data_IF_207948062060
#
_entry.id   IF_207948062060
#
_cell.length_a   1.000
_cell.length_b   1.000
_cell.length_c   1.000
_cell.angle_alpha   90.00
_cell.angle_beta   90.00
_cell.angle_gamma   90.00
#
_symmetry.space_group_name_H-M   'P 1'
#
loop_
_entity.id
_entity.type
_entity.pdbx_description
1 polymer ?
#
# COMPACT_ATOMS: atom_id res chain seq x y z
N UNK A 1 4.50 -24.45 22.19
CA UNK A 1 5.13 -23.71 21.37
C UNK A 1 4.09 -22.70 21.47
N UNK A 2 3.79 -21.70 21.47
CA UNK A 2 3.01 -20.95 21.55
C UNK A 2 3.35 -19.44 21.78
N UNK A 3 3.79 -19.13 19.98
CA UNK A 3 4.09 -17.57 19.93
C UNK A 3 4.16 -17.39 18.76
N UNK A 4 3.36 -16.89 17.90
CA UNK A 4 3.43 -16.00 16.60
C UNK A 4 2.44 -15.73 16.59
N UNK A 5 0.88 -15.31 16.76
CA UNK A 5 0.04 -14.87 16.65
C UNK A 5 -0.58 -13.30 17.09
N UNK A 6 0.22 -12.63 17.72
CA UNK A 6 0.71 -11.47 18.03
C UNK A 6 0.85 -10.42 17.25
N UNK A 7 1.40 -11.01 16.06
CA UNK A 7 2.12 -9.76 15.31
C UNK A 7 0.97 -9.42 14.17
N UNK A 8 -0.14 -10.50 13.44
CA UNK A 8 -0.76 -9.85 12.45
C UNK A 8 -1.74 -8.93 12.62
N UNK A 9 -2.17 -8.76 13.66
CA UNK A 9 -3.33 -8.42 14.57
C UNK A 9 -3.32 -6.43 14.14
N UNK A 10 -2.22 -5.71 13.81
CA UNK A 10 -2.11 -4.49 14.34
C UNK A 10 -2.56 -3.24 13.22
N UNK A 11 -2.80 -3.73 11.70
CA UNK A 11 -3.63 -2.78 11.16
C UNK A 11 -5.04 -2.27 11.49
N UNK A 12 -5.32 -3.04 12.25
CA UNK A 12 -6.90 -3.01 11.75
C UNK A 12 -7.31 -1.98 13.24
N UNK A 13 -6.51 -1.25 13.91
CA UNK A 13 -7.08 -0.75 15.18
C UNK A 13 -6.82 0.86 15.05
N UNK A 14 -5.90 0.64 13.99
CA UNK A 14 -6.08 2.61 13.51
C UNK A 14 -7.73 3.07 12.92
N UNK A 15 -8.13 2.23 12.06
CA UNK A 15 -9.15 3.05 11.54
C UNK A 15 -10.20 3.05 12.41
N UNK A 16 -10.62 1.92 12.65
CA UNK A 16 -11.61 1.80 14.34
C UNK A 16 -11.64 2.33 15.49
N UNK A 17 -10.10 2.81 15.71
CA UNK A 17 -10.34 3.80 17.11
C UNK A 17 -10.40 4.84 16.31
N UNK A 18 -10.28 5.74 15.12
CA UNK A 18 -10.27 6.89 14.59
C UNK A 18 -12.11 6.96 14.69
N UNK A 19 -12.54 5.96 14.61
CA UNK A 19 -14.18 6.54 14.49
C UNK A 19 -14.92 6.21 15.61
N UNK A 20 -14.24 5.70 16.78
CA UNK A 20 -14.84 5.28 17.88
C UNK A 20 -14.43 7.10 19.20
N UNK A 21 -13.95 7.94 18.06
CA UNK A 21 -13.31 9.00 18.70
C UNK A 21 -14.22 9.87 17.86
N UNK A 22 -14.83 10.45 17.05
CA UNK A 22 -16.05 10.73 16.17
C UNK A 22 -17.14 10.72 17.05
N UNK A 23 -17.62 9.95 17.76
CA UNK A 23 -18.95 9.76 18.47
C UNK A 23 -19.26 10.43 19.42
N UNK A 24 -18.43 11.55 19.61
CA UNK A 24 -18.32 12.58 20.86
C UNK A 24 -17.65 13.80 20.24
N UNK A 25 -17.95 14.77 19.11
CA UNK A 25 -18.50 15.70 18.79
C UNK A 25 -18.86 16.36 18.41
N UNK A 26 -19.76 17.41 18.50
CA UNK A 26 -21.00 17.95 18.42
C UNK A 26 -20.65 19.74 18.20
N UNK A 27 -19.59 20.06 17.53
CA UNK A 27 -19.28 21.60 17.47
C UNK A 27 -17.84 22.07 16.69
N UNK A 28 -18.08 23.13 15.74
CA UNK A 28 -17.20 23.56 15.31
C UNK A 28 -16.25 23.59 15.70
N UNK A 29 -15.88 23.71 17.00
CA UNK A 29 -14.66 24.12 17.62
C UNK A 29 -14.27 22.56 17.50
N UNK A 30 -14.63 21.35 17.68
CA UNK A 30 -14.68 19.95 17.92
C UNK A 30 -13.99 19.82 16.30
N UNK A 31 -14.07 20.18 15.04
CA UNK A 31 -13.79 19.66 13.71
C UNK A 31 -12.23 19.75 13.93
N UNK A 32 -11.56 20.71 14.56
CA UNK A 32 -10.12 20.82 14.48
C UNK A 32 -9.43 19.53 15.71
N UNK A 33 -10.18 19.49 16.99
CA UNK A 33 -10.01 18.40 18.34
C UNK A 33 -10.59 17.20 17.90
N UNK A 34 -11.33 16.98 16.55
CA UNK A 34 -11.86 15.80 15.50
C UNK A 34 -10.63 15.78 14.77
N UNK A 35 -10.03 15.90 14.25
CA UNK A 35 -8.57 15.15 13.72
C UNK A 35 -7.76 15.36 14.02
N UNK A 36 -7.45 16.10 15.19
CA UNK A 36 -6.24 16.13 16.30
C UNK A 36 -6.80 14.58 17.07
N UNK A 37 -7.94 14.14 17.28
CA UNK A 37 -7.66 12.97 18.15
C UNK A 37 -7.98 11.90 17.16
N UNK A 38 -8.16 11.83 15.92
CA UNK A 38 -8.35 11.24 15.00
C UNK A 38 -6.68 10.48 14.45
N UNK A 39 -6.05 11.68 14.16
CA UNK A 39 -4.79 11.52 13.82
C UNK A 39 -3.83 10.97 15.16
N UNK A 40 -4.14 11.40 16.62
CA UNK A 40 -3.29 10.49 17.66
C UNK A 40 -3.56 9.23 17.74
N UNK A 41 -4.73 8.96 17.70
CA UNK A 41 -5.44 7.19 17.39
C UNK A 41 -4.76 6.52 16.62
N UNK A 42 -5.05 7.14 15.38
CA UNK A 42 -3.85 6.78 14.08
C UNK A 42 -2.34 6.52 14.43
N UNK A 43 -1.70 7.54 15.06
CA UNK A 43 -0.42 7.51 15.23
C UNK A 43 -0.29 6.07 16.62
N UNK A 44 -1.06 6.20 17.49
CA UNK A 44 -0.55 5.18 18.18
C UNK A 44 -1.02 4.01 18.07
N UNK A 45 -1.79 3.83 16.89
CA UNK A 45 -1.84 2.68 16.42
C UNK A 45 -0.72 2.15 15.10
N UNK A 46 -0.78 2.94 13.98
CA UNK A 46 0.24 2.26 13.14
C UNK A 46 1.83 2.56 13.60
N UNK A 47 1.93 3.19 14.49
CA UNK A 47 3.23 3.37 15.22
C UNK A 47 4.43 3.69 13.76
N UNK A 48 3.65 5.29 12.99
CA UNK A 48 4.75 5.63 11.86
C UNK A 48 6.00 6.71 12.86
N UNK A 49 6.82 6.62 11.86
CA UNK A 49 8.01 7.70 12.57
C UNK A 49 7.81 8.51 12.12
N UNK A 50 6.93 9.19 11.27
CA UNK A 50 6.57 10.69 10.59
C UNK A 50 5.35 11.28 11.26
N UNK A 51 4.91 12.10 11.17
CA UNK A 51 3.81 12.90 11.71
C UNK A 51 2.19 12.07 10.50
N UNK A 52 1.56 11.95 11.63
CA UNK A 52 -0.20 11.67 11.20
C UNK A 52 -1.17 12.49 10.78
N UNK A 53 -1.58 12.91 9.74
CA UNK A 53 -2.59 14.15 9.38
C UNK A 53 -4.08 13.27 9.17
N UNK A 54 -5.15 13.87 10.03
CA UNK A 54 -6.55 13.41 9.44
C UNK A 54 -7.32 14.60 8.92
N UNK A 55 -7.91 14.59 8.29
CA UNK A 55 -8.14 15.90 7.38
C UNK A 55 -10.24 15.48 7.18
N UNK A 56 -11.16 16.30 7.65
CA UNK A 56 -12.64 16.46 7.74
C UNK A 56 -13.01 16.98 6.52
N UNK A 57 -12.54 15.99 5.10
CA UNK A 57 -12.78 17.06 3.68
C UNK A 57 -14.67 17.25 3.38
N UNK A 58 -15.49 16.53 4.20
CA UNK A 58 -16.45 17.55 4.41
C UNK A 58 -17.36 18.39 5.47
N UNK A 59 -17.45 19.37 5.19
CA UNK A 59 -17.75 20.23 6.88
C UNK A 59 -19.31 19.58 7.78
N UNK A 60 -18.64 19.18 8.84
CA UNK A 60 -19.69 19.07 9.62
C UNK A 60 -20.80 20.01 10.00
N UNK A 61 -21.63 20.01 8.50
CA UNK A 61 -22.92 20.64 8.73
C UNK A 61 -23.71 19.92 10.35
N UNK A 62 -24.07 20.97 11.20
CA UNK A 62 -24.00 20.64 12.12
C UNK A 62 -25.75 19.83 12.15
N UNK A 63 -26.84 19.88 11.26
CA UNK A 63 -28.00 19.21 11.20
C UNK A 63 -27.51 17.59 10.87
N UNK A 64 -26.54 17.42 10.43
CA UNK A 64 -25.82 15.97 9.89
C UNK A 64 -25.34 15.38 10.91
N UNK A 65 -24.81 15.84 12.07
CA UNK A 65 -23.98 15.43 13.06
C UNK A 65 -24.97 14.67 14.00
N UNK A 66 -25.68 15.30 14.30
CA UNK A 66 -27.27 15.31 15.44
C UNK A 66 -27.52 14.10 14.83
N UNK A 67 -28.23 13.48 13.46
CA UNK A 67 -28.83 12.62 12.57
C UNK A 67 -27.53 11.34 12.94
N UNK A 68 -26.39 11.60 13.11
CA UNK A 68 -25.30 10.47 13.39
C UNK A 68 -24.39 10.76 12.25
N UNK A 69 -24.22 11.70 11.14
CA UNK A 69 -23.31 11.53 10.05
C UNK A 69 -22.17 12.68 10.55
N UNK A 70 -20.87 11.68 10.26
CA UNK A 70 -19.29 12.78 10.70
C UNK A 70 -19.08 13.44 8.78
N UNK A 71 -19.47 12.27 7.93
CA UNK A 71 -19.21 12.71 6.39
C UNK A 71 -17.86 12.20 5.97
N UNK A 72 -17.03 13.25 5.23
CA UNK A 72 -15.90 12.35 4.47
C UNK A 72 -14.71 12.17 5.56
N UNK A 73 -13.82 11.42 5.65
CA UNK A 73 -12.34 11.51 6.58
C UNK A 73 -11.52 10.97 5.36
N UNK A 74 -10.43 12.18 5.47
CA UNK A 74 -8.60 11.69 5.29
C UNK A 74 -7.78 11.13 5.98
N UNK A 75 -7.38 10.58 6.12
CA UNK A 75 -6.20 9.99 7.05
C UNK A 75 -4.18 9.67 6.03
N UNK A 76 -3.31 10.31 6.80
CA UNK A 76 -1.97 9.92 5.72
C UNK A 76 -1.07 9.94 7.05
N UNK A 77 -0.45 8.82 6.88
CA UNK A 77 0.40 8.37 7.72
C UNK A 77 1.90 7.95 7.25
N UNK A 78 2.67 8.32 7.60
CA UNK A 78 4.23 8.61 6.89
C UNK A 78 4.80 7.67 7.52
N UNK A 79 5.95 6.83 7.02
CA UNK A 79 7.03 5.84 7.68
C UNK A 79 6.06 4.94 8.59
N UNK A 80 5.16 4.23 8.30
CA UNK A 80 4.21 3.18 8.60
C UNK A 80 4.80 1.53 8.67
N UNK A 81 5.58 1.25 9.77
CA UNK A 81 5.98 -0.37 9.79
C UNK A 81 4.75 -0.96 9.65
N UNK A 82 5.29 -2.25 8.70
CA UNK A 82 4.50 -3.87 8.99
C UNK A 82 5.25 -4.87 7.85
N UNK A 83 5.34 -5.37 8.68
CA UNK A 83 5.86 -6.96 7.87
C UNK A 83 7.47 -6.87 7.55
N UNK A 84 8.19 -5.75 7.93
CA UNK A 84 9.46 -5.63 7.82
C UNK A 84 9.13 -4.53 6.31
N UNK A 85 8.68 -4.05 6.01
CA UNK A 85 8.44 -3.09 5.17
C UNK A 85 7.91 -1.70 6.19
N UNK A 86 8.74 -0.42 5.06
CA UNK A 86 7.96 1.00 5.40
C UNK A 86 7.24 1.12 4.65
N UNK A 87 6.10 1.86 4.84
CA UNK A 87 5.07 2.49 3.81
C UNK A 87 4.74 3.81 3.69
N UNK A 88 4.39 5.00 3.04
CA UNK A 88 3.82 5.68 3.39
C UNK A 88 2.14 5.71 2.77
N UNK A 89 0.90 5.96 3.79
CA UNK A 89 -0.61 5.19 3.84
C UNK A 89 -1.30 6.49 3.44
N UNK A 90 -1.95 6.39 2.55
CA UNK A 90 -3.59 7.27 2.79
C UNK A 90 -4.33 6.44 2.59
N UNK A 91 -5.87 6.97 3.72
CA UNK A 91 -6.87 6.29 3.38
C UNK A 91 -7.90 7.55 3.42
N UNK A 92 -9.24 7.22 2.40
CA UNK A 92 -9.79 8.25 2.50
C UNK A 92 -11.46 7.64 2.22
N UNK A 93 -12.22 7.46 3.39
CA UNK A 93 -13.56 6.92 3.44
C UNK A 93 -14.86 7.94 3.61
N UNK A 94 -15.53 7.46 2.66
CA UNK A 94 -17.08 8.26 2.79
C UNK A 94 -17.94 7.77 3.52
N UNK A 95 -19.18 9.59 3.55
CA UNK A 95 -20.38 9.34 4.41
C UNK A 95 -19.77 7.78 5.82
N UNK A 96 -18.99 8.28 6.63
CA UNK A 96 -19.06 7.87 7.62
C UNK A 96 -19.86 8.43 9.31
N UNK A 97 -20.06 7.16 9.60
CA UNK A 97 -21.11 7.84 10.53
C UNK A 97 -20.58 7.94 11.89
N UNK A 98 -21.36 8.14 13.27
CA UNK A 98 -20.65 8.62 14.52
C UNK A 98 -20.50 6.66 14.82
N UNK A 99 -21.61 5.68 14.32
CA UNK A 99 -21.55 4.49 14.89
C UNK A 99 -20.43 3.60 13.94
N UNK A 100 -19.13 4.58 13.32
CA UNK A 100 -18.40 3.58 12.65
C UNK A 100 -18.64 2.84 11.24
N UNK A 101 -20.08 3.06 10.42
CA UNK A 101 -20.15 2.77 9.17
C UNK A 101 -19.75 3.64 8.50
N UNK A 102 -19.42 3.27 7.00
CA UNK A 102 -19.13 4.10 5.90
C UNK A 102 -20.02 3.89 4.73
N UNK A 103 -20.29 4.52 3.98
CA UNK A 103 -20.26 4.19 2.48
C UNK A 103 -18.84 2.95 1.53
N UNK A 104 -18.19 3.12 2.16
CA UNK A 104 -16.73 2.28 1.54
C UNK A 104 -15.91 3.66 1.80
N UNK A 105 -14.81 3.63 1.08
CA UNK A 105 -13.78 4.39 0.63
C UNK A 105 -12.28 3.78 -0.43
N UNK A 106 -11.53 4.38 -0.20
CA UNK A 106 -10.22 3.90 -1.12
C UNK A 106 -8.70 4.36 -0.18
N UNK A 107 -8.21 3.59 -0.61
CA UNK A 107 -6.60 4.02 0.10
C UNK A 107 -5.02 3.70 -0.92
N UNK A 108 -4.45 4.19 -0.66
CA UNK A 108 -3.23 4.09 -1.16
C UNK A 108 -2.16 3.66 -0.17
N UNK A 109 -0.92 2.43 -0.63
CA UNK A 109 0.50 2.55 0.26
C UNK A 109 1.80 3.18 -0.58
N UNK A 110 2.48 3.77 -0.36
CA UNK A 110 3.24 4.00 -1.21
C UNK A 110 4.67 3.56 -0.40
N UNK A 111 5.39 2.68 -1.06
CA UNK A 111 6.68 1.34 -0.98
C UNK A 111 7.89 2.43 -1.34
N UNK A 112 8.70 2.23 -0.61
CA UNK A 112 10.03 3.02 -1.23
C UNK A 112 10.65 2.04 -1.90
N UNK A 113 11.29 2.40 -2.72
CA UNK A 113 11.85 1.41 -4.05
C UNK A 113 13.06 0.39 -3.32
N UNK A 114 14.00 0.84 -2.38
CA UNK A 114 14.23 0.20 -1.15
C UNK A 114 14.03 -1.20 -0.63
N UNK A 115 12.88 -1.05 -0.24
CA UNK A 115 11.98 -2.14 0.06
C UNK A 115 11.44 -3.22 -1.13
N UNK A 116 11.22 -2.53 -1.75
CA UNK A 116 11.23 -3.11 -3.39
C UNK A 116 11.88 -4.20 -3.70
N UNK A 117 13.63 -3.28 -3.63
CA UNK A 117 14.70 -4.12 -4.12
C UNK A 117 15.04 -4.98 -2.99
N UNK A 118 14.56 -4.72 -2.12
CA UNK A 118 15.51 -6.09 -0.97
C UNK A 118 13.96 -7.14 -1.06
N UNK A 119 12.55 -6.97 -1.58
CA UNK A 119 12.18 -7.69 -1.54
C UNK A 119 12.34 -8.80 -2.61
N UNK A 120 12.95 -8.00 -3.95
CA UNK A 120 12.81 -9.04 -5.04
C UNK A 120 14.22 -9.53 -4.75
N UNK A 121 15.38 -8.97 -4.23
CA UNK A 121 16.71 -9.78 -3.46
C UNK A 121 16.48 -11.30 -2.60
N UNK A 122 15.47 -10.86 -2.28
CA UNK A 122 15.00 -12.30 -1.41
C UNK A 122 14.65 -13.43 -2.22
N UNK A 123 14.19 -12.85 -3.90
CA UNK A 123 13.25 -13.93 -4.51
C UNK A 123 14.49 -14.48 -5.28
N UNK A 124 15.79 -14.31 -4.98
CA UNK A 124 16.90 -14.83 -5.90
C UNK A 124 17.62 -13.44 -7.20
N UNK A 125 16.90 -12.16 -6.73
CA UNK A 125 17.35 -11.61 -7.53
C UNK A 125 18.51 -10.45 -6.92
N UNK A 126 19.66 -11.06 -6.60
CA UNK A 126 20.84 -10.09 -5.91
C UNK A 126 20.94 -9.54 -6.93
N UNK A 127 21.24 -8.26 -6.67
CA UNK A 127 22.28 -7.45 -7.54
C UNK A 127 21.64 -6.55 -8.32
N UNK A 128 19.87 -6.35 -8.45
CA UNK A 128 18.98 -5.40 -9.24
C UNK A 128 18.42 -4.36 -8.02
N UNK A 129 18.40 -3.14 -8.28
CA UNK A 129 17.83 -1.75 -7.82
C UNK A 129 16.35 -1.65 -8.54
N UNK A 130 15.36 -1.57 -7.74
CA UNK A 130 14.35 -1.16 -8.13
C UNK A 130 14.29 0.74 -8.07
N UNK A 131 13.58 1.14 -9.07
CA UNK A 131 13.02 2.60 -9.23
C UNK A 131 12.01 2.57 -10.71
N UNK A 132 11.70 3.66 -10.34
CA UNK A 132 10.68 4.63 -11.16
C UNK A 132 10.87 5.07 -12.60
N UNK A 133 10.11 5.66 -13.42
CA UNK A 133 10.20 6.19 -14.64
C UNK A 133 9.06 6.13 -15.65
N UNK A 134 8.61 7.44 -15.58
CA UNK A 134 7.87 7.02 -16.59
C UNK A 134 6.77 6.81 -16.58
N UNK A 135 6.27 6.33 -15.16
CA UNK A 135 4.96 4.87 -14.46
C UNK A 135 5.36 3.74 -14.44
N UNK A 136 7.08 3.54 -15.44
CA UNK A 136 6.86 1.72 -15.51
C UNK A 136 8.39 1.40 -14.14
N UNK A 137 7.89 0.73 -13.77
CA UNK A 137 9.28 0.18 -12.86
C UNK A 137 10.45 -0.38 -13.56
N UNK A 138 11.79 0.13 -13.21
CA UNK A 138 12.92 -0.49 -13.76
C UNK A 138 13.58 -0.92 -12.51
N UNK A 139 14.47 -1.60 -13.02
CA UNK A 139 15.23 -2.89 -12.30
C UNK A 139 16.37 -2.75 -12.87
N UNK A 140 17.58 -2.30 -12.27
CA UNK A 140 18.35 -1.97 -12.93
C UNK A 140 19.59 -2.76 -12.14
N UNK A 141 20.61 -3.38 -12.58
CA UNK A 141 22.11 -4.06 -11.57
C UNK A 141 22.40 -4.63 -13.10
N UNK A 142 23.63 -5.41 -12.42
CA UNK A 142 24.35 -6.57 -13.65
C UNK A 142 23.95 -7.57 -13.49
N UNK A 143 24.19 -8.42 -14.44
CA UNK A 143 23.44 -9.77 -15.19
C UNK A 143 24.64 -10.50 -15.47
N UNK A 144 24.45 -11.50 -14.91
CA UNK A 144 25.77 -12.91 -15.63
C UNK A 144 27.23 -12.61 -14.51
N UNK A 145 28.03 -13.70 -14.79
CA UNK A 145 29.31 -13.65 -14.44
C UNK A 145 30.18 -12.73 -14.96
N UNK A 146 29.95 -12.07 -15.94
CA UNK A 146 30.96 -10.36 -16.66
C UNK A 146 30.52 -9.29 -15.74
N UNK A 147 28.85 -9.06 -15.11
CA UNK A 147 28.52 -8.35 -14.57
C UNK A 147 28.23 -7.05 -15.67
N UNK A 148 27.94 -7.70 -16.54
CA UNK A 148 27.22 -6.51 -17.52
C UNK A 148 26.05 -5.93 -16.74
N UNK A 149 25.87 -4.31 -17.05
CA UNK A 149 24.80 -3.31 -16.69
C UNK A 149 23.63 -3.45 -17.52
N UNK A 150 22.59 -3.88 -16.44
CA UNK A 150 21.30 -4.38 -17.61
C UNK A 150 20.18 -3.39 -16.94
N UNK A 151 19.30 -2.70 -17.88
CA UNK A 151 18.09 -1.93 -17.07
C UNK A 151 16.43 -2.89 -17.83
N UNK A 152 16.26 -3.53 -16.83
CA UNK A 152 14.78 -4.26 -17.25
C UNK A 152 14.00 -3.55 -16.92
N UNK A 153 12.61 -2.85 -18.42
CA UNK A 153 11.71 -1.92 -17.62
C UNK A 153 10.70 -3.25 -17.26
N UNK A 154 10.09 -2.77 -16.28
CA UNK A 154 8.71 -4.17 -16.06
C UNK A 154 7.60 -3.48 -16.19
N UNK A 155 6.04 -3.67 -16.29
CA UNK A 155 5.11 -4.00 -16.39
C UNK A 155 4.85 -4.21 -14.83
N UNK A 156 3.52 -3.40 -13.72
CA UNK A 156 3.27 -3.88 -12.89
C UNK A 156 1.71 -4.12 -13.45
N UNK A 157 1.27 -5.46 -12.93
CA UNK A 157 -0.06 -5.35 -12.99
C UNK A 157 -0.61 -6.09 -11.52
N UNK A 158 -1.67 -6.19 -11.49
CA UNK A 158 -2.56 -6.16 -9.62
C UNK A 158 -3.88 -7.03 -9.81
N UNK A 159 -3.97 -7.78 -8.98
CA UNK A 159 -5.04 -9.04 -8.91
C UNK A 159 -5.77 -8.13 -7.42
N UNK A 160 -6.89 -8.90 -7.14
CA UNK A 160 -7.45 -8.24 -5.66
C UNK A 160 -6.73 -8.71 -4.33
N UNK A 161 -5.46 -9.51 -4.55
CA UNK A 161 -4.69 -10.03 -3.76
C UNK A 161 -2.98 -10.54 -4.17
N UNK A 162 -2.95 -10.08 -5.20
CA UNK A 162 -1.20 -10.30 -5.84
C UNK A 162 -1.24 -9.05 -6.66
N UNK A 163 0.29 -8.74 -6.67
CA UNK A 163 0.76 -8.17 -7.69
C UNK A 163 1.82 -8.79 -8.41
N UNK A 164 2.11 -8.60 -10.31
CA UNK A 164 2.61 -9.32 -10.89
C UNK A 164 3.29 -8.28 -11.39
N UNK A 165 4.74 -8.38 -11.40
CA UNK A 165 6.01 -7.59 -11.83
C UNK A 165 6.18 -8.23 -13.41
N UNK A 166 5.84 -7.82 -14.68
CA UNK A 166 6.54 -8.35 -15.85
C UNK A 166 7.48 -7.77 -16.63
N UNK A 167 8.81 -8.41 -16.82
CA UNK A 167 9.47 -7.56 -17.41
C UNK A 167 8.85 -7.88 -18.59
N UNK A 168 9.20 -6.31 -19.85
CA UNK A 168 8.68 -6.26 -20.89
C UNK A 168 9.96 -5.73 -21.76
N UNK A 169 10.97 -5.26 -22.03
CA UNK A 169 12.04 -4.63 -22.28
C UNK A 169 12.86 -4.78 -21.48
N UNK A 170 14.65 -5.31 -21.97
CA UNK A 170 15.73 -5.38 -21.36
C UNK A 170 16.86 -4.26 -21.97
N UNK A 171 17.48 -3.11 -21.45
CA UNK A 171 18.30 -2.62 -21.87
C UNK A 171 19.75 -3.17 -21.58
N UNK A 172 20.80 -3.66 -22.14
CA UNK A 172 22.15 -4.36 -22.25
C UNK A 172 22.95 -3.24 -23.04
N UNK A 173 23.91 -2.53 -22.36
CA UNK A 173 24.93 -1.70 -23.03
C UNK A 173 24.27 -0.79 -24.16
N UNK A 174 23.37 0.35 -23.45
CA UNK A 174 22.33 0.87 -24.48
C UNK A 174 21.54 0.41 -25.36
N UNK A 175 21.26 -0.91 -25.74
CA UNK A 175 20.72 -1.45 -26.66
C UNK A 175 19.28 -2.08 -25.86
N UNK A 176 18.26 -1.92 -26.43
CA UNK A 176 16.87 -2.46 -26.14
C UNK A 176 16.24 -3.41 -26.70
N UNK A 177 16.14 -4.48 -25.90
CA UNK A 177 15.54 -5.80 -26.74
C UNK A 177 14.33 -6.33 -26.08
N UNK A 178 13.01 -6.55 -26.66
CA UNK A 178 11.86 -7.00 -26.25
C UNK A 178 12.31 -8.62 -25.49
N UNK A 179 11.68 -8.69 -24.14
CA UNK A 179 11.92 -9.35 -23.66
C UNK A 179 11.37 -11.24 -24.04
N UNK A 180 9.99 -10.57 -25.01
CA UNK A 180 9.78 -11.77 -25.84
C UNK A 180 10.83 -12.43 -27.09
N UNK A 181 11.45 -11.07 -27.39
CA UNK A 181 12.37 -11.27 -28.73
C UNK A 181 13.72 -12.31 -28.03
N UNK A 182 13.88 -12.46 -26.45
CA UNK A 182 15.01 -12.98 -26.46
C UNK A 182 15.37 -14.79 -26.82
N UNK A 183 13.69 -15.33 -26.71
CA UNK A 183 13.58 -16.49 -27.21
C UNK A 183 14.38 -16.81 -28.73
N UNK A 184 14.45 -15.96 -29.86
CA UNK A 184 15.06 -15.73 -30.80
C UNK A 184 16.57 -16.25 -30.82
N UNK A 185 17.25 -15.82 -29.82
CA UNK A 185 18.34 -15.29 -29.25
C UNK A 185 19.39 -16.30 -28.83
N UNK A 186 20.20 -17.27 -29.97
CA UNK A 186 21.02 -17.99 -28.92
C UNK A 186 21.83 -17.06 -27.83
N UNK A 187 22.40 -18.21 -26.84
CA UNK A 187 22.75 -17.59 -25.20
C UNK A 187 22.13 -16.77 -24.21
N UNK A 188 20.36 -16.61 -24.80
CA UNK A 188 19.50 -15.53 -23.88
C UNK A 188 18.62 -16.21 -23.19
N UNK A 189 18.53 -17.52 -23.25
CA UNK A 189 17.62 -18.83 -22.37
C UNK A 189 18.29 -18.23 -20.97
N UNK A 190 19.19 -18.19 -20.50
CA UNK A 190 19.19 -18.22 -18.85
C UNK A 190 18.54 -16.71 -18.66
N UNK A 191 19.24 -15.60 -19.21
CA UNK A 191 18.54 -13.90 -19.29
C UNK A 191 16.95 -14.32 -19.17
N UNK A 192 16.06 -15.55 -19.84
CA UNK A 192 14.82 -15.11 -19.83
C UNK A 192 14.08 -15.85 -19.03
N UNK A 193 15.16 -16.70 -18.48
CA UNK A 193 14.11 -17.23 -17.25
C UNK A 193 14.46 -16.55 -15.99
N UNK A 194 15.43 -15.95 -15.62
CA UNK A 194 15.84 -14.66 -15.08
C UNK A 194 14.71 -14.07 -15.01
N UNK A 195 14.17 -13.53 -16.26
CA UNK A 195 13.29 -12.23 -16.28
C UNK A 195 11.47 -13.06 -16.67
N UNK A 196 11.29 -14.23 -16.41
CA UNK A 196 10.64 -14.73 -16.00
C UNK A 196 9.30 -14.02 -14.91
N UNK A 197 8.05 -13.40 -15.70
CA UNK A 197 6.96 -12.40 -14.42
C UNK A 197 6.99 -13.12 -13.09
N UNK A 198 6.63 -12.60 -12.19
CA UNK A 198 6.36 -12.34 -11.10
C UNK A 198 5.63 -11.99 -9.94
N UNK A 199 4.97 -13.04 -9.39
CA UNK A 199 3.68 -12.17 -8.72
C UNK A 199 3.91 -12.37 -7.24
N UNK A 200 4.23 -11.44 -6.47
CA UNK A 200 3.69 -10.93 -5.13
C UNK A 200 2.44 -11.38 -4.56
N UNK A 201 2.45 -12.09 -3.49
CA UNK A 201 1.06 -12.26 -2.73
C UNK A 201 1.11 -11.09 -1.71
N UNK A 202 0.02 -10.08 -1.94
CA UNK A 202 -0.51 -9.17 -0.94
C UNK A 202 -1.07 -10.16 -0.10
N UNK A 203 -0.54 -10.60 1.15
CA UNK A 203 -1.10 -10.70 2.17
C UNK A 203 -1.47 -10.05 3.36
N UNK A 204 -2.55 -10.55 3.99
CA UNK A 204 -2.99 -10.27 5.45
C UNK A 204 -4.10 -8.92 5.14
N UNK A 205 -4.47 -8.24 4.11
CA UNK A 205 -5.40 -7.77 4.08
C UNK A 205 -6.70 -7.68 4.76
N UNK A 206 -7.00 -6.43 5.34
CA UNK A 206 -8.65 -6.93 6.21
C UNK A 206 -9.78 -7.00 5.28
N UNK A 207 -10.75 -7.47 5.28
CA UNK A 207 -11.83 -7.85 5.03
C UNK A 207 -12.72 -6.87 4.37
N UNK A 208 -12.93 -7.03 3.31
CA UNK A 208 -13.49 -5.76 2.93
C UNK A 208 -12.96 -4.73 2.07
N UNK A 209 -11.07 -5.09 1.75
CA UNK A 209 -10.18 -4.39 1.68
C UNK A 209 -9.86 -5.22 0.23
N UNK A 210 -9.55 -4.92 -0.83
CA UNK A 210 -9.27 -5.52 -2.53
C UNK A 210 -8.17 -4.53 -2.67
N UNK A 211 -6.51 -5.07 -2.94
CA UNK A 211 -5.73 -4.22 -3.99
C UNK A 211 -6.23 -3.80 -5.35
N UNK A 212 -6.57 -2.97 -6.01
CA UNK A 212 -7.13 -1.94 -7.36
C UNK A 212 -6.18 -1.98 -8.28
N UNK A 213 -5.18 -1.27 -7.94
CA UNK A 213 -4.05 -1.16 -8.83
C UNK A 213 -2.47 -0.61 -8.25
N UNK A 214 -1.54 -1.22 -9.16
CA UNK A 214 -0.83 -0.91 -8.63
C UNK A 214 0.32 -0.21 -9.80
N UNK A 215 1.21 0.90 -9.62
CA UNK A 215 2.08 1.83 -10.03
C UNK A 215 3.00 2.04 -9.98
N UNK A 216 4.13 2.04 -10.75
CA UNK A 216 5.69 2.80 -10.14
C UNK A 216 5.69 4.42 -10.48
N UNK A 217 6.20 5.22 -9.47
CA UNK A 217 6.26 6.41 -9.43
C UNK A 217 7.79 6.91 -9.29
N UNK A 218 7.85 8.05 -9.24
CA UNK A 218 9.81 8.28 -8.97
C UNK A 218 10.05 8.34 -6.94
N UNK A 219 8.91 8.27 -6.43
CA UNK A 219 8.98 8.43 -5.27
C UNK A 219 8.88 6.31 -4.48
N UNK A 220 7.86 5.79 -5.04
CA UNK A 220 8.12 4.13 -5.02
C UNK A 220 7.36 3.78 -5.63
N UNK A 221 6.74 2.52 -5.57
CA UNK A 221 5.78 1.64 -5.58
C UNK A 221 4.24 2.15 -4.76
N UNK A 222 3.39 2.92 -5.68
CA UNK A 222 2.22 2.91 -5.34
C UNK A 222 0.94 2.07 -5.56
N UNK A 223 0.79 1.19 -4.47
CA UNK A 223 -0.44 0.52 -4.30
C UNK A 223 -2.16 1.18 -4.00
N UNK A 224 -2.74 0.88 -4.78
CA UNK A 224 -4.17 1.23 -4.37
C UNK A 224 -5.42 0.39 -3.72
N UNK A 225 -5.94 0.64 -2.98
CA UNK A 225 -7.25 -0.07 -2.47
C UNK A 225 -8.61 0.38 -2.63
N UNK A 226 -9.52 -0.70 -2.26
CA UNK A 226 -10.72 -0.36 -2.60
C UNK A 226 -11.40 -0.49 -1.10
N UNK A 227 -11.92 -0.17 -0.28
CA UNK A 227 -12.58 -0.33 0.67
C UNK A 227 -14.00 -0.64 0.85
N UNK A 228 -14.31 -1.72 0.92
CA UNK A 228 -16.24 -2.04 0.56
C UNK A 228 -17.11 -1.19 1.81
N UNK A 229 -18.68 -0.77 1.43
CA UNK A 229 -19.19 -0.12 2.63
C UNK A 229 -19.62 -1.11 3.70
N UNK A 230 -19.74 -1.36 4.49
CA UNK A 230 -20.46 -1.68 5.78
C UNK A 230 -19.72 -0.99 7.55
N UNK A 231 -19.92 -1.61 8.21
CA UNK A 231 -19.28 -0.98 9.68
C UNK A 231 -17.86 -1.52 9.57
N UNK A 232 -17.30 -0.08 9.57
CA UNK A 232 -15.67 -0.28 9.02
C UNK A 232 -15.13 -1.06 9.86
N UNK A 233 -14.13 -1.94 9.35
CA UNK A 233 -13.72 -3.12 9.07
C UNK A 233 -13.78 -3.78 10.94
N UNK A 234 -14.93 -4.39 11.33
CA UNK A 234 -14.97 -4.65 12.85
C UNK A 234 -14.04 -5.90 13.01
N UNK A 235 -13.25 -5.67 13.85
CA UNK A 235 -12.31 -7.48 14.41
C UNK A 235 -13.40 -8.19 14.89
N UNK A 236 -13.82 -9.02 13.77
CA UNK A 236 -14.20 -10.07 14.58
C UNK A 236 -13.18 -10.79 15.33
N UNK A 237 -13.60 -10.78 16.66
CA UNK A 237 -13.00 -11.91 17.52
C UNK A 237 -13.27 -11.55 18.82
N UNK A 238 -14.60 -11.15 19.20
CA UNK A 238 -14.84 -11.27 20.90
C UNK A 238 -16.40 -12.03 20.63
N UNK A 239 -16.03 -13.15 21.80
CA UNK A 239 -16.78 -14.36 22.29
C UNK A 239 -17.39 -15.48 21.65
N UNK A 240 -16.79 -16.55 21.69
CA UNK A 240 -16.59 -17.79 22.64
C UNK A 240 -15.95 -18.48 22.74
#
# INVERSE_FOLDING_TARGET
>A
MTGDRRSKIRILVAISAILAALACATDLLVEHRTEERIAARAATRLRPDGPVHADLTTPLAGLRTLAGDVGDIEVSAKGVHRQHTVMDVSVRLKDVTTGGDSAGGTGTATVGYDQVTRRLGALGHDGLTAGGRDGALLLSGSVGRLGLPVIVRAEVSTTADALTITPKTVSVLGRSVAVEDLVARPGASGLRDELAPRTLAVTGLPRGVALTSAHATDHGLVLAFSIAAGPAPTAVGAAA
#
